data_IF_757750988384
#
_entry.id   IF_757750988384
#
_cell.length_a   1.000
_cell.length_b   1.000
_cell.length_c   1.000
_cell.angle_alpha   90.00
_cell.angle_beta   90.00
_cell.angle_gamma   90.00
#
_symmetry.space_group_name_H-M   'P 1'
#
loop_
_entity.id
_entity.type
_entity.pdbx_description
1 polymer ?
#
# COMPACT_ATOMS: atom_id res chain seq x y z
N UNK A 1 -7.64 -17.11 1.13
CA UNK A 1 -6.98 -16.01 1.23
C UNK A 1 -7.97 -15.31 2.47
N UNK A 2 -9.17 -14.86 2.20
CA UNK A 2 -10.01 -13.91 2.98
C UNK A 2 -10.05 -14.20 4.60
N UNK A 3 -10.23 -15.59 4.30
CA UNK A 3 -10.29 -16.08 6.22
C UNK A 3 -9.35 -15.50 6.81
N UNK A 4 -7.77 -16.07 6.08
CA UNK A 4 -6.56 -16.48 6.86
C UNK A 4 -6.41 -14.38 7.02
N UNK A 5 -6.40 -13.77 5.97
CA UNK A 5 -6.11 -12.46 6.23
C UNK A 5 -6.79 -11.64 7.20
N UNK A 6 -8.27 -11.87 7.64
CA UNK A 6 -9.22 -11.36 8.69
C UNK A 6 -9.24 -11.80 9.91
N UNK A 7 -8.77 -13.22 9.82
CA UNK A 7 -8.55 -13.92 11.54
C UNK A 7 -7.44 -13.62 11.99
N UNK A 8 -6.86 -13.96 11.21
CA UNK A 8 -4.80 -13.82 11.51
C UNK A 8 -4.23 -12.22 11.64
N UNK A 9 -4.38 -11.44 10.76
CA UNK A 9 -4.82 -10.05 10.70
C UNK A 9 -5.69 -9.01 11.73
N UNK A 10 -6.78 -9.67 12.05
CA UNK A 10 -7.27 -9.01 12.98
C UNK A 10 -6.87 -9.07 14.29
N UNK A 11 -6.14 -10.45 14.78
CA UNK A 11 -5.55 -11.21 15.79
C UNK A 11 -4.52 -10.18 16.09
N UNK A 12 -3.30 -10.24 14.77
CA UNK A 12 -2.31 -9.43 15.06
C UNK A 12 -2.69 -8.35 15.20
N UNK A 13 -3.25 -7.44 14.80
CA UNK A 13 -3.65 -6.00 14.76
C UNK A 13 -3.61 -5.67 15.83
N UNK A 14 -4.80 -5.98 17.04
CA UNK A 14 -5.15 -5.95 17.83
C UNK A 14 -4.55 -6.27 19.42
N UNK A 15 -3.47 -6.94 18.68
CA UNK A 15 -1.97 -7.44 19.79
C UNK A 15 -0.97 -6.52 19.44
N UNK A 16 -0.73 -5.57 18.77
CA UNK A 16 0.45 -5.02 18.68
C UNK A 16 0.11 -3.40 19.87
N UNK A 17 1.29 -3.30 19.90
CA UNK A 17 1.20 -2.01 20.74
C UNK A 17 0.10 -1.19 20.16
N UNK A 18 -0.01 -0.05 21.06
CA UNK A 18 -0.60 1.44 20.61
C UNK A 18 0.29 2.28 19.63
N UNK A 19 0.91 2.04 19.38
CA UNK A 19 2.01 3.16 18.63
C UNK A 19 3.35 2.33 17.96
N UNK A 20 4.17 3.10 17.16
CA UNK A 20 5.22 2.59 16.22
C UNK A 20 5.21 1.08 16.02
N UNK A 21 4.59 0.65 15.38
CA UNK A 21 4.32 -0.72 14.33
C UNK A 21 5.26 -0.67 13.62
N UNK A 22 4.46 0.02 12.50
CA UNK A 22 4.85 0.14 11.16
C UNK A 22 5.80 1.68 11.36
N UNK A 23 6.69 1.69 10.13
CA UNK A 23 7.44 2.72 9.49
C UNK A 23 6.32 4.18 9.62
N UNK A 24 6.91 5.00 10.13
CA UNK A 24 5.79 6.51 10.35
C UNK A 24 4.53 6.53 10.69
N UNK A 25 3.85 5.40 11.77
CA UNK A 25 2.89 5.08 11.93
C UNK A 25 2.00 6.21 12.55
N UNK A 26 2.92 6.75 13.71
CA UNK A 26 2.25 8.35 14.25
C UNK A 26 1.65 9.17 13.38
N UNK A 27 2.75 9.53 11.88
CA UNK A 27 2.12 10.51 10.67
C UNK A 27 0.88 9.48 10.13
N UNK A 28 0.95 8.51 9.83
CA UNK A 28 0.15 7.79 9.09
C UNK A 28 -1.33 7.74 10.02
N UNK A 29 -1.43 7.65 11.34
CA UNK A 29 -2.31 7.97 12.41
C UNK A 29 -2.92 9.43 12.05
N UNK A 30 -1.71 10.22 12.37
CA UNK A 30 -2.47 11.60 12.48
C UNK A 30 -3.19 11.95 11.19
N UNK A 31 -2.72 11.65 9.92
CA UNK A 31 -3.07 11.60 8.47
C UNK A 31 -4.46 11.15 8.66
N UNK A 32 -5.02 9.71 8.87
CA UNK A 32 -6.05 9.49 8.77
C UNK A 32 -7.16 9.75 9.78
N UNK A 33 -6.35 10.52 11.32
CA UNK A 33 -7.51 11.04 12.26
C UNK A 33 -7.78 12.54 11.46
N UNK A 34 -7.22 13.07 11.16
CA UNK A 34 -7.70 14.11 10.44
C UNK A 34 -8.25 14.29 9.23
N UNK A 35 -8.61 13.36 8.36
CA UNK A 35 -9.35 12.73 7.51
C UNK A 35 -10.64 12.67 8.09
N UNK A 36 -10.73 11.57 9.02
CA UNK A 36 -11.98 11.29 10.21
C UNK A 36 -12.36 12.16 10.70
N UNK A 37 -11.97 13.27 11.25
CA UNK A 37 -12.58 14.88 11.67
C UNK A 37 -12.50 16.00 10.67
N UNK A 38 -12.22 15.82 9.56
CA UNK A 38 -12.25 16.86 8.67
C UNK A 38 -13.44 17.57 8.57
N UNK A 39 -13.40 19.02 8.41
CA UNK A 39 -14.47 20.25 8.73
C UNK A 39 -15.32 20.18 10.59
N UNK A 40 -14.65 19.23 10.84
CA UNK A 40 -15.58 18.45 12.27
C UNK A 40 -14.41 19.09 13.16
N UNK A 41 -14.73 20.52 14.01
CA UNK A 41 -13.63 21.17 15.27
C UNK A 41 -13.76 19.86 16.36
N UNK A 42 -12.52 19.25 16.46
CA UNK A 42 -11.73 18.39 17.33
C UNK A 42 -11.42 18.41 18.39
N UNK A 43 -11.18 19.19 19.24
CA UNK A 43 -10.37 19.77 20.35
C UNK A 43 -9.40 18.38 20.63
N UNK A 44 -8.48 17.51 20.40
CA UNK A 44 -7.48 16.97 20.96
C UNK A 44 -6.14 17.61 22.16
N UNK A 45 -6.22 17.08 22.73
CA UNK A 45 -5.02 17.40 24.11
C UNK A 45 -3.87 17.46 23.42
N UNK A 46 -3.42 18.57 22.88
CA UNK A 46 -2.41 19.10 21.98
C UNK A 46 -1.04 18.05 22.22
N UNK A 47 -0.81 17.78 24.00
CA UNK A 47 0.04 16.76 24.70
C UNK A 47 -0.28 15.46 24.58
N UNK A 48 -1.54 14.89 24.67
CA UNK A 48 -2.29 13.77 24.16
C UNK A 48 -1.69 12.76 22.64
N UNK A 49 -1.61 14.14 21.65
CA UNK A 49 -1.04 13.78 20.19
C UNK A 49 0.36 13.78 20.27
N UNK A 50 0.74 14.94 20.57
CA UNK A 50 2.48 14.81 20.72
C UNK A 50 3.14 13.48 21.74
N UNK A 51 2.54 12.95 22.33
CA UNK A 51 2.92 11.60 22.95
C UNK A 51 2.69 10.79 22.29
N UNK A 52 1.61 10.81 21.46
CA UNK A 52 1.23 9.46 20.32
C UNK A 52 1.88 9.80 19.01
N UNK A 53 2.62 10.96 18.65
CA UNK A 53 3.46 11.66 18.08
C UNK A 53 4.73 11.53 17.83
N UNK A 54 5.46 11.87 19.29
CA UNK A 54 6.77 11.64 19.70
C UNK A 54 6.91 9.81 20.15
N UNK A 55 6.09 9.43 20.52
CA UNK A 55 5.85 7.86 20.65
C UNK A 55 6.55 7.82 21.92
N UNK A 56 5.91 7.01 22.98
CA UNK A 56 6.94 6.36 24.13
C UNK A 56 7.59 5.34 23.47
N UNK A 57 9.08 5.12 23.84
CA UNK A 57 9.97 3.91 22.94
C UNK A 57 9.54 3.09 23.95
N UNK A 58 8.78 2.46 23.37
CA UNK A 58 8.42 0.69 24.06
C UNK A 58 9.09 -0.16 23.13
N UNK A 59 9.86 -0.27 22.64
CA UNK A 59 11.01 -0.84 22.04
C UNK A 59 11.92 -1.11 22.55
N UNK A 60 12.70 -2.87 22.58
CA UNK A 60 11.77 -3.54 22.11
C UNK A 60 10.36 -4.26 23.18
N UNK A 61 9.12 -4.07 22.05
CA UNK A 61 8.59 -4.13 23.13
C UNK A 61 8.03 -5.64 23.42
N UNK A 62 8.58 -6.71 23.61
CA UNK A 62 8.44 -8.01 24.04
C UNK A 62 9.20 -8.12 25.60
N UNK A 63 9.30 -6.69 25.76
CA UNK A 63 10.36 -6.76 27.24
C UNK A 63 9.20 -6.44 28.15
N UNK A 64 9.31 -6.98 29.56
CA UNK A 64 8.41 -6.43 30.23
C UNK A 64 7.95 -4.93 31.07
N UNK A 65 8.84 -4.58 30.70
CA UNK A 65 9.02 -3.07 31.32
C UNK A 65 7.90 -2.43 29.94
N UNK A 66 8.19 -2.64 29.07
CA UNK A 66 8.05 -1.99 27.81
C UNK A 66 6.62 -2.18 27.15
N UNK A 67 5.84 -3.40 28.47
CA UNK A 67 4.41 -3.89 28.07
C UNK A 67 3.41 -2.75 29.22
N UNK A 68 4.23 -2.72 30.33
CA UNK A 68 3.91 -2.18 31.88
C UNK A 68 3.94 -0.50 30.85
N UNK A 69 4.58 0.38 30.64
CA UNK A 69 4.63 1.63 29.58
C UNK A 69 3.53 1.44 28.72
N UNK A 70 3.10 0.50 28.03
CA UNK A 70 2.50 0.36 26.83
C UNK A 70 0.95 0.04 27.49
N UNK A 71 0.69 -0.23 28.50
CA UNK A 71 -0.15 -0.38 29.45
C UNK A 71 -0.97 0.98 30.16
N UNK A 72 0.20 1.66 30.89
CA UNK A 72 0.30 3.04 31.35
C UNK A 72 -0.29 3.97 29.85
N UNK A 73 0.30 3.84 28.85
CA UNK A 73 -0.09 5.03 27.88
C UNK A 73 -1.59 4.61 27.59
N UNK A 74 -2.08 3.62 27.15
CA UNK A 74 -3.31 3.03 26.89
C UNK A 74 -4.14 3.03 28.09
N UNK A 75 -3.80 3.42 28.88
CA UNK A 75 -4.97 3.72 30.27
C UNK A 75 -5.05 5.30 30.31
N UNK A 76 -3.71 5.93 30.35
CA UNK A 76 -3.79 7.37 29.99
C UNK A 76 -4.99 7.92 28.86
N UNK A 77 -4.60 7.38 27.76
CA UNK A 77 -5.44 7.94 26.72
C UNK A 77 -6.72 7.39 26.73
N UNK A 78 -7.39 6.22 27.25
CA UNK A 78 -8.46 5.85 27.51
C UNK A 78 -9.23 6.94 28.60
N UNK A 79 -8.32 8.08 29.72
CA UNK A 79 -9.03 8.67 30.54
C UNK A 79 -9.00 9.96 30.27
N UNK A 80 -8.15 10.19 28.86
CA UNK A 80 -7.72 11.96 28.27
C UNK A 80 -8.32 11.80 27.61
N UNK A 81 -8.23 11.02 26.48
CA UNK A 81 -8.62 11.21 24.91
C UNK A 81 -9.91 11.55 24.97
N UNK A 82 -10.60 12.15 25.53
CA UNK A 82 -12.38 13.00 24.64
C UNK A 82 -12.49 13.48 23.46
N UNK A 83 -13.18 13.25 22.48
CA UNK A 83 -13.20 13.77 21.62
C UNK A 83 -14.09 15.23 21.82
N UNK A 84 -14.07 16.09 22.55
CA UNK A 84 -13.95 17.56 23.08
C UNK A 84 -14.69 18.44 21.33
N UNK A 85 -15.25 18.57 21.43
CA UNK A 85 -15.92 19.80 20.34
C UNK A 85 -15.40 21.24 21.18
N UNK A 86 -14.44 21.06 20.10
CA UNK A 86 -13.45 22.80 20.64
C UNK A 86 -13.69 23.71 19.39
N UNK A 87 -13.23 24.80 20.05
CA UNK A 87 -13.07 26.11 18.51
C UNK A 87 -11.64 25.88 17.61
N UNK A 88 -10.83 25.69 17.89
CA UNK A 88 -9.79 24.84 17.09
C UNK A 88 -9.76 23.80 16.53
N UNK A 89 -10.07 24.07 14.88
CA UNK A 89 -9.39 23.53 13.80
C UNK A 89 -7.74 23.10 14.01
N UNK A 90 -7.28 22.21 14.29
CA UNK A 90 -6.09 21.33 13.60
C UNK A 90 -6.20 22.35 12.24
N UNK A 91 -4.80 22.91 12.22
CA UNK A 91 -4.36 23.90 11.32
C UNK A 91 -3.94 22.60 10.18
N UNK A 92 -4.32 22.08 9.44
CA UNK A 92 -4.02 20.59 9.13
C UNK A 92 -3.62 20.80 7.71
N UNK A 93 -2.11 20.31 7.38
CA UNK A 93 -1.25 19.93 6.82
C UNK A 93 -1.96 18.54 6.46
N UNK A 94 -3.49 18.48 6.24
CA UNK A 94 -4.15 16.98 5.25
C UNK A 94 -3.24 17.26 3.84
N UNK A 95 -2.23 15.85 3.85
CA UNK A 95 -1.41 15.60 2.38
C UNK A 95 -3.05 15.05 1.55
N UNK A 96 -3.16 15.91 0.63
CA UNK A 96 -4.42 15.50 -0.32
C UNK A 96 -4.31 14.34 -1.18
N UNK A 97 -2.70 14.64 -1.56
CA UNK A 97 -2.60 13.24 -2.02
C UNK A 97 -2.26 12.06 -1.68
N UNK A 98 -2.28 11.59 -0.29
CA UNK A 98 -2.01 10.49 0.14
C UNK A 98 -3.41 9.81 0.81
N UNK A 99 -4.95 10.76 1.26
CA UNK A 99 -5.82 10.95 1.81
C UNK A 99 -6.59 9.40 1.14
N UNK A 100 -5.98 9.15 -0.42
CA UNK A 100 -6.66 7.89 -0.74
C UNK A 100 -6.34 6.65 0.09
N UNK A 101 -4.73 6.58 0.66
CA UNK A 101 -4.69 5.83 1.38
C UNK A 101 -5.60 5.46 2.87
N UNK A 102 -6.09 6.46 3.69
CA UNK A 102 -6.46 6.51 4.65
C UNK A 102 -7.67 6.23 5.07
N UNK A 103 -8.75 5.87 3.72
CA UNK A 103 -9.96 5.87 3.72
C UNK A 103 -10.58 4.80 4.62
N UNK A 104 -9.99 3.92 5.10
CA UNK A 104 -10.55 2.67 5.74
C UNK A 104 -10.10 2.90 6.87
N UNK A 105 -8.98 3.70 7.78
CA UNK A 105 -8.58 3.76 8.71
C UNK A 105 -9.62 5.18 9.13
N UNK A 106 -9.73 6.11 8.53
CA UNK A 106 -10.85 7.40 8.83
C UNK A 106 -12.05 6.50 8.89
N UNK A 107 -12.31 6.11 8.04
CA UNK A 107 -13.86 5.75 8.52
C UNK A 107 -14.26 5.12 9.81
N UNK A 108 -13.90 4.44 10.14
CA UNK A 108 -14.07 3.54 11.82
C UNK A 108 -13.18 4.33 12.84
N UNK A 109 -12.15 5.06 12.14
CA UNK A 109 -12.13 6.83 13.58
C UNK A 109 -12.98 7.25 13.64
N UNK A 110 -14.32 7.54 12.65
CA UNK A 110 -15.09 8.57 12.33
C UNK A 110 -16.15 7.73 13.14
N UNK A 111 -16.65 6.45 12.71
CA UNK A 111 -17.81 5.94 13.18
C UNK A 111 -17.30 5.81 14.68
N UNK A 112 -16.41 5.49 15.18
CA UNK A 112 -16.36 5.16 16.75
C UNK A 112 -15.92 6.69 17.40
N UNK A 113 -15.57 7.68 16.94
CA UNK A 113 -15.62 8.81 17.41
C UNK A 113 -17.34 9.44 17.77
N UNK A 114 -18.07 9.00 16.48
CA UNK A 114 -19.56 9.17 17.06
C UNK A 114 -20.52 8.13 18.16
N UNK A 115 -20.11 6.93 18.05
CA UNK A 115 -19.92 5.69 19.28
C UNK A 115 -19.54 6.60 20.41
N UNK A 116 -18.50 7.53 20.42
CA UNK A 116 -18.14 7.67 21.74
C UNK A 116 -16.92 6.26 22.84
N UNK A 117 -16.10 5.92 21.38
CA UNK A 117 -15.58 4.80 21.83
C UNK A 117 -14.31 5.14 22.38
N UNK A 118 -13.57 4.33 23.60
CA UNK A 118 -12.16 5.06 24.05
C UNK A 118 -11.54 5.03 23.21
N UNK A 119 -10.74 5.75 23.16
CA UNK A 119 -9.45 6.48 22.44
C UNK A 119 -8.49 5.29 22.10
N UNK A 120 -8.30 4.69 23.20
CA UNK A 120 -7.18 3.13 23.21
C UNK A 120 -7.69 2.15 22.17
N UNK A 121 -8.52 1.73 23.04
CA UNK A 121 -9.37 1.09 21.49
C UNK A 121 -9.69 1.50 20.11
N UNK A 122 -10.44 2.67 20.14
CA UNK A 122 -10.22 3.31 18.92
C UNK A 122 -9.37 3.33 17.60
N UNK A 123 -7.80 3.77 18.33
CA UNK A 123 -6.70 3.79 17.67
C UNK A 123 -6.88 2.14 17.41
N UNK A 124 -6.97 1.07 17.98
CA UNK A 124 -6.51 -0.20 17.59
C UNK A 124 -7.57 -0.87 16.61
N UNK A 125 -8.38 0.15 16.53
CA UNK A 125 -9.92 -0.45 15.92
C UNK A 125 -9.76 0.35 14.14
N UNK A 126 -9.04 1.12 14.03
CA UNK A 126 -8.54 1.99 13.16
C UNK A 126 -7.42 1.38 12.58
N UNK A 127 -6.65 1.08 12.66
CA UNK A 127 -5.56 -0.20 11.89
C UNK A 127 -6.57 -1.57 10.96
N UNK A 128 -7.81 -1.60 12.05
CA UNK A 128 -8.69 -2.57 11.05
C UNK A 128 -9.20 -2.21 9.87
N UNK A 129 -9.96 -1.01 9.66
CA UNK A 129 -10.01 -0.26 8.67
C UNK A 129 -9.17 -0.42 7.34
N UNK A 130 -7.79 -0.26 7.90
CA UNK A 130 -6.77 -0.28 6.79
C UNK A 130 -7.02 -2.12 6.30
N UNK A 131 -6.39 -2.69 7.61
CA UNK A 131 -6.73 -4.28 7.02
C UNK A 131 -7.80 -4.80 6.15
N UNK A 132 -9.27 -4.11 6.67
CA UNK A 132 -9.92 -4.73 6.01
C UNK A 132 -10.42 -4.33 4.31
N UNK A 133 -10.25 -2.84 4.16
CA UNK A 133 -9.98 -2.81 2.82
C UNK A 133 -8.89 -3.27 1.64
N UNK A 134 -7.69 -3.58 2.47
CA UNK A 134 -6.68 -4.36 2.14
C UNK A 134 -7.38 -5.89 1.56
N UNK A 135 -8.02 -6.82 2.61
CA UNK A 135 -8.47 -8.27 2.45
C UNK A 135 -9.26 -7.98 1.12
N UNK A 136 -10.35 -7.03 1.72
CA UNK A 136 -11.51 -6.87 0.26
C UNK A 136 -11.12 -6.61 -0.93
N UNK A 137 -10.42 -5.57 -0.92
CA UNK A 137 -9.71 -5.26 -2.55
C UNK A 137 -8.81 -6.40 -3.32
N UNK A 138 -7.94 -6.80 -2.31
CA UNK A 138 -6.92 -8.20 -2.88
C UNK A 138 -8.02 -9.02 -2.87
N UNK A 139 -9.23 -9.73 -2.43
CA UNK A 139 -10.21 -10.60 -2.65
C UNK A 139 -10.53 -10.56 -3.86
N UNK A 140 -10.74 -9.35 -4.64
CA UNK A 140 -11.62 -8.97 -5.31
C UNK A 140 -10.29 -9.11 -6.80
N UNK A 141 -8.95 -8.86 -6.54
CA UNK A 141 -7.93 -9.22 -7.53
C UNK A 141 -7.38 -10.53 -7.90
N UNK A 142 -7.18 -11.05 -6.51
CA UNK A 142 -7.03 -12.55 -6.65
C UNK A 142 -8.50 -13.18 -7.74
N UNK A 143 -9.41 -12.95 -7.40
CA UNK A 143 -10.88 -13.75 -7.85
C UNK A 143 -10.59 -13.66 -9.78
N UNK A 144 -10.12 -11.88 -9.96
CA UNK A 144 -10.42 -11.76 -10.96
C UNK A 144 -9.10 -12.25 -11.87
N UNK A 145 -7.96 -12.24 -11.35
CA UNK A 145 -7.24 -12.23 -12.35
C UNK A 145 -6.93 -13.97 -12.94
N UNK A 146 -6.99 -14.32 -14.02
CA UNK A 146 -7.24 -15.25 -14.77
C UNK A 146 -6.10 -16.39 -14.53
N UNK A 147 -5.07 -15.97 -13.96
CA UNK A 147 -3.39 -16.95 -13.51
C UNK A 147 -2.86 -16.67 -12.83
N UNK A 148 -2.38 -17.20 -11.82
CA UNK A 148 -1.54 -16.98 -10.97
C UNK A 148 -2.15 -16.39 -9.95
N UNK A 149 -3.22 -17.45 -9.23
CA UNK A 149 -4.11 -16.95 -7.72
C UNK A 149 -3.64 -17.21 -6.86
N UNK A 150 -3.04 -18.57 -6.77
CA UNK A 150 -2.00 -18.91 -5.43
C UNK A 150 -1.09 -17.94 -5.41
N UNK A 151 0.20 -17.63 -6.83
CA UNK A 151 1.08 -16.46 -6.17
C UNK A 151 0.41 -15.05 -5.56
N UNK A 152 -1.14 -14.75 -6.37
CA UNK A 152 -1.45 -13.31 -5.62
C UNK A 152 -1.63 -13.55 -4.14
N UNK A 153 -2.65 -14.54 -3.84
CA UNK A 153 -3.31 -14.80 -2.56
C UNK A 153 -1.98 -15.18 -1.70
N UNK A 154 -0.94 -15.90 -1.86
CA UNK A 154 0.61 -15.82 -0.76
C UNK A 154 1.11 -14.72 -1.04
N UNK A 155 1.60 -13.73 -1.77
CA UNK A 155 2.31 -12.55 -1.63
C UNK A 155 1.59 -11.69 -0.66
N UNK A 156 0.20 -11.95 -0.88
CA UNK A 156 -0.76 -11.14 -0.08
C UNK A 156 -0.85 -11.33 1.13
N UNK A 157 -0.38 -13.11 1.26
CA UNK A 157 -0.59 -13.15 2.86
C UNK A 157 1.14 -13.25 3.21
N UNK A 158 2.01 -12.66 2.87
CA UNK A 158 3.05 -12.51 3.40
C UNK A 158 3.12 -11.57 4.81
N UNK A 159 3.99 -11.98 5.62
CA UNK A 159 4.16 -11.12 6.84
C UNK A 159 4.17 -9.64 6.82
N UNK A 160 4.79 -9.06 5.99
CA UNK A 160 5.16 -7.72 6.05
C UNK A 160 3.91 -7.13 5.25
N UNK A 161 3.07 -7.29 4.39
CA UNK A 161 1.87 -6.61 3.90
C UNK A 161 1.11 -7.05 4.61
N UNK A 162 1.00 -7.73 5.61
CA UNK A 162 -0.11 -7.84 6.32
C UNK A 162 0.28 -7.34 7.65
N UNK A 163 1.38 -7.43 8.75
CA UNK A 163 1.80 -6.53 9.09
C UNK A 163 1.30 -4.71 9.26
N UNK A 164 1.75 -4.24 7.56
CA UNK A 164 1.58 -3.28 7.46
C UNK A 164 -0.16 -2.59 7.39
N UNK A 165 -0.92 -4.22 6.99
CA UNK A 165 -2.44 -3.62 6.44
C UNK A 165 -2.78 -3.83 8.06
N UNK A 166 -2.24 -4.25 9.21
CA UNK A 166 -2.41 -4.26 10.31
C UNK A 166 -2.30 -2.93 11.39
N UNK A 167 -1.53 -2.00 10.63
CA UNK A 167 -1.11 -1.22 10.98
C UNK A 167 -1.64 0.30 10.18
N UNK A 168 -1.55 1.41 11.09
CA UNK A 168 -1.43 2.41 9.92
C UNK A 168 -0.88 2.92 9.11
N UNK A 169 -1.13 3.14 8.04
CA UNK A 169 0.02 2.74 6.69
C UNK A 169 -0.75 3.16 5.46
N UNK A 170 -0.30 3.71 4.68
CA UNK A 170 -0.98 4.30 3.14
C UNK A 170 -0.99 2.85 2.27
N UNK A 171 0.22 2.02 2.36
CA UNK A 171 0.97 0.90 1.66
C UNK A 171 0.14 0.14 1.09
N UNK A 172 -0.84 -0.15 2.39
CA UNK A 172 -1.94 -1.85 2.14
C UNK A 172 -3.09 -0.99 0.87
N UNK A 173 -3.06 -0.02 0.73
CA UNK A 173 -4.19 0.65 0.11
C UNK A 173 -3.64 0.57 -1.05
N UNK A 174 -2.68 1.26 -1.38
CA UNK A 174 -1.46 1.14 -2.56
C UNK A 174 -1.07 -0.06 -3.35
N UNK A 175 -0.59 -1.05 -2.31
CA UNK A 175 -0.47 -2.50 -3.29
C UNK A 175 -2.03 -2.65 -3.46
N UNK A 176 -2.94 -2.92 -2.95
CA UNK A 176 -4.51 -3.65 -3.08
C UNK A 176 -4.80 -3.31 -4.59
N UNK A 177 -4.86 -1.73 -4.59
CA UNK A 177 -5.80 -1.26 -5.81
C UNK A 177 -4.68 -1.29 -6.90
N UNK A 178 -3.43 -1.55 -7.16
CA UNK A 178 -2.73 -1.58 -7.85
C UNK A 178 -2.96 -2.99 -8.16
N UNK A 179 -2.77 -4.13 -7.33
CA UNK A 179 -2.86 -5.24 -7.68
C UNK A 179 -4.38 -5.90 -8.40
N UNK A 180 -5.59 -4.71 -8.03
CA UNK A 180 -7.14 -5.04 -8.19
C UNK A 180 -6.66 -4.34 -10.32
N UNK A 181 -6.00 -3.38 -10.27
CA UNK A 181 -5.85 -3.32 -11.82
C UNK A 181 -4.67 -3.99 -12.54
N UNK A 182 -3.82 -4.45 -12.08
CA UNK A 182 -3.10 -5.58 -12.80
C UNK A 182 -3.72 -6.65 -13.30
N UNK A 183 -5.03 -7.14 -12.13
CA UNK A 183 -5.47 -8.51 -12.00
C UNK A 183 -6.70 -7.40 -13.24
N UNK A 184 -7.16 -6.60 -13.60
CA UNK A 184 -8.00 -6.81 -14.62
C UNK A 184 -6.67 -6.20 -15.76
N UNK A 185 -5.70 -6.24 -15.89
CA UNK A 185 -4.81 -5.93 -17.35
C UNK A 185 -4.82 -7.45 -17.39
N UNK A 186 -4.05 -8.12 -16.46
CA UNK A 186 -4.39 -9.50 -16.55
C UNK A 186 -5.47 -10.55 -17.56
N UNK A 187 -6.64 -9.91 -16.98
CA UNK A 187 -8.37 -10.21 -17.31
C UNK A 187 -8.76 -10.10 -18.76
N UNK A 188 -8.24 -8.62 -19.18
CA UNK A 188 -8.26 -7.99 -20.17
C UNK A 188 -7.16 -9.07 -21.26
N UNK A 189 -5.89 -9.15 -21.05
CA UNK A 189 -5.12 -9.57 -21.87
C UNK A 189 -5.33 -11.19 -22.12
N UNK A 190 -5.53 -11.94 -20.97
CA UNK A 190 -5.70 -13.24 -20.88
C UNK A 190 -6.90 -13.77 -20.93
N UNK A 191 -8.32 -13.37 -20.75
CA UNK A 191 -9.16 -14.21 -20.23
C UNK A 191 -9.90 -14.08 -21.40
N UNK A 192 -11.02 -14.83 -21.40
CA UNK A 192 -12.33 -14.97 -22.47
C UNK A 192 -12.88 -13.93 -23.09
N UNK A 193 -13.15 -12.67 -22.72
CA UNK A 193 -13.71 -11.80 -23.31
C UNK A 193 -12.84 -11.10 -23.49
N UNK A 194 -13.68 -9.56 -24.57
CA UNK A 194 -13.07 -8.79 -25.01
C UNK A 194 -13.15 -7.69 -24.62
N UNK A 195 -11.93 -6.80 -23.91
CA UNK A 195 -12.19 -5.69 -23.34
C UNK A 195 -13.45 -4.27 -23.60
N UNK A 196 -14.13 -3.79 -22.64
CA UNK A 196 -15.13 -2.84 -23.08
C UNK A 196 -14.82 -1.84 -22.20
N UNK A 197 -15.38 -0.66 -21.97
CA UNK A 197 -14.69 0.92 -21.44
C UNK A 197 -15.20 0.33 -19.76
N UNK A 198 -16.22 -0.26 -19.75
CA UNK A 198 -16.28 -0.91 -17.88
C UNK A 198 -15.08 -1.39 -17.71
N UNK A 199 -14.68 -2.43 -18.03
CA UNK A 199 -12.97 -2.64 -17.75
C UNK A 199 -12.46 -2.32 -17.24
N UNK A 200 -12.16 -1.22 -18.84
CA UNK A 200 -11.02 -0.32 -19.03
C UNK A 200 -11.25 0.83 -18.05
N UNK A 201 -12.61 1.24 -17.43
CA UNK A 201 -13.04 2.45 -16.54
C UNK A 201 -12.39 1.87 -15.17
N UNK A 202 -12.59 0.36 -14.91
CA UNK A 202 -12.29 0.10 -13.85
C UNK A 202 -10.47 -0.13 -13.51
N UNK A 203 -9.82 -0.68 -14.69
CA UNK A 203 -8.27 -0.69 -14.54
C UNK A 203 -8.01 0.45 -14.19
N UNK A 204 -8.27 1.96 -15.15
CA UNK A 204 -7.56 3.06 -14.68
C UNK A 204 -8.79 3.20 -13.55
N UNK A 205 -9.61 3.58 -13.15
CA UNK A 205 -9.53 4.23 -11.39
C UNK A 205 -8.99 3.32 -10.05
N UNK A 206 -9.04 1.98 -10.52
CA UNK A 206 -7.97 1.28 -9.33
C UNK A 206 -6.70 1.85 -9.40
N UNK A 207 -6.39 1.88 -10.56
CA UNK A 207 -5.14 2.37 -10.96
C UNK A 207 -4.56 3.80 -10.46
N UNK A 208 -5.24 4.78 -10.67
CA UNK A 208 -5.17 6.01 -10.12
C UNK A 208 -5.41 6.15 -8.81
N UNK A 209 -6.31 5.34 -8.17
CA UNK A 209 -6.78 5.17 -6.68
C UNK A 209 -5.29 5.07 -5.88
N UNK A 210 -4.46 3.47 -6.14
CA UNK A 210 -3.57 3.33 -5.94
C UNK A 210 -2.02 3.82 -5.90
N UNK A 211 -2.35 4.31 -7.44
CA UNK A 211 -0.60 5.42 -7.15
C UNK A 211 -1.23 6.69 -7.11
N UNK A 212 -1.93 7.21 -6.62
CA UNK A 212 -2.00 8.76 -6.47
C UNK A 212 -0.81 8.81 -5.10
N UNK A 213 -0.91 7.84 -4.50
CA UNK A 213 -0.26 8.02 -3.18
C UNK A 213 1.16 8.06 -3.75
N UNK A 214 1.75 7.18 -4.28
CA UNK A 214 3.18 6.60 -4.81
C UNK A 214 3.32 7.16 -6.44
N UNK A 215 3.39 8.15 -6.93
CA UNK A 215 3.62 8.04 -8.31
C UNK A 215 5.02 7.31 -9.33
N UNK A 216 5.92 7.05 -8.09
CA UNK A 216 6.85 5.70 -8.72
C UNK A 216 6.04 4.79 -9.04
N UNK A 217 5.29 4.46 -9.51
CA UNK A 217 4.59 3.54 -9.88
C UNK A 217 3.64 3.47 -10.90
N UNK A 218 3.46 5.15 -11.34
CA UNK A 218 2.60 5.85 -12.63
C UNK A 218 3.00 4.46 -13.92
N UNK A 219 4.58 4.15 -13.95
CA UNK A 219 4.75 2.86 -15.61
C UNK A 219 3.79 1.72 -15.57
N UNK A 220 3.68 1.56 -14.26
CA UNK A 220 2.91 0.26 -13.79
C UNK A 220 1.26 0.26 -15.23
N UNK A 221 0.92 1.28 -15.32
CA UNK A 221 -0.22 1.25 -15.91
C UNK A 221 0.00 0.75 -17.42
N UNK A 222 1.44 1.07 -18.30
CA UNK A 222 1.68 0.98 -19.41
C UNK A 222 2.06 -0.37 -19.30
N UNK A 223 2.10 -1.58 -18.92
CA UNK A 223 1.42 -3.06 -18.91
C UNK A 223 -0.36 -3.70 -19.52
N UNK A 224 -1.13 -2.07 -19.55
CA UNK A 224 -2.06 -2.29 -20.57
C UNK A 224 -1.77 -1.56 -22.22
N UNK A 225 -0.53 -1.98 -22.30
CA UNK A 225 -0.05 -1.81 -23.82
C UNK A 225 -0.02 -3.44 -24.21
N UNK A 226 0.38 -4.02 -22.91
CA UNK A 226 0.31 -5.33 -23.41
C UNK A 226 -0.63 -6.42 -24.11
N UNK A 227 -2.20 -5.55 -24.03
CA UNK A 227 -2.82 -6.14 -24.40
C UNK A 227 -2.86 -6.42 -25.97
N UNK A 228 -3.51 -7.79 -26.08
CA UNK A 228 -3.62 -8.07 -27.64
C UNK A 228 -4.65 -7.40 -28.18
N UNK A 229 -4.31 -7.09 -29.31
CA UNK A 229 -5.12 -6.47 -29.92
C UNK A 229 -6.51 -6.65 -30.58
N UNK A 230 -6.93 -8.22 -30.68
CA UNK A 230 -7.57 -9.13 -30.68
C UNK A 230 -8.89 -8.93 -29.17
N UNK A 231 -8.54 -8.25 -28.48
CA UNK A 231 -9.18 -8.53 -27.50
C UNK A 231 -10.06 -7.09 -27.62
N UNK A 232 -9.67 -6.04 -28.19
CA UNK A 232 -10.41 -5.06 -28.26
C UNK A 232 -11.63 -5.31 -29.53
N UNK A 233 -12.75 -4.39 -29.82
CA UNK A 233 -13.53 -4.60 -30.46
C UNK A 233 -13.59 -3.69 -31.81
N UNK A 234 -12.37 -3.04 -31.84
CA UNK A 234 -12.19 -2.45 -32.59
C UNK A 234 -10.89 -1.57 -32.78
N UNK A 235 -10.19 -1.52 -33.87
CA UNK A 235 -9.00 -0.73 -33.95
C UNK A 235 -8.76 0.73 -33.44
N UNK A 236 -10.16 1.40 -33.46
CA UNK A 236 -10.17 2.81 -32.97
C UNK A 236 -10.10 2.49 -31.34
N UNK A 237 -11.21 1.86 -30.77
CA UNK A 237 -11.34 1.66 -29.36
C UNK A 237 -9.85 0.87 -28.99
N UNK A 238 -8.73 0.32 -29.60
CA UNK A 238 -7.69 -0.65 -29.38
C UNK A 238 -6.51 1.06 -29.32
N UNK A 239 -6.70 2.01 -30.08
CA UNK A 239 -6.03 3.19 -29.82
C UNK A 239 -5.87 3.99 -28.74
N UNK A 240 -7.35 4.25 -28.58
CA UNK A 240 -8.21 5.23 -27.78
C UNK A 240 -7.65 4.65 -26.10
N UNK A 241 -8.14 2.73 -26.33
CA UNK A 241 -7.10 2.78 -24.58
C UNK A 241 -6.19 2.65 -24.33
N UNK A 242 -5.41 2.20 -25.10
CA UNK A 242 -3.58 2.10 -25.17
C UNK A 242 -3.43 3.73 -24.88
N UNK A 243 -3.68 4.57 -25.69
CA UNK A 243 -3.30 6.37 -25.74
C UNK A 243 -3.73 6.53 -24.33
N UNK A 244 -4.88 6.46 -23.59
CA UNK A 244 -5.87 6.60 -22.34
C UNK A 244 -4.20 6.16 -21.32
N UNK A 245 -3.72 4.84 -21.70
CA UNK A 245 -3.33 4.14 -20.62
C UNK A 245 -1.68 5.29 -20.26
N UNK A 246 -0.85 5.37 -21.91
CA UNK A 246 0.19 6.78 -22.03
C UNK A 246 -0.41 7.90 -20.93
N UNK A 247 -1.58 8.49 -21.08
CA UNK A 247 -1.68 9.53 -20.57
C UNK A 247 -1.99 9.33 -19.34
N UNK A 248 -2.67 8.48 -18.72
CA UNK A 248 -2.93 8.32 -17.36
C UNK A 248 -1.20 8.16 -16.65
N UNK A 249 -0.23 7.49 -17.44
CA UNK A 249 1.03 7.19 -16.69
C UNK A 249 1.46 8.60 -16.48
N UNK A 250 1.54 9.78 -17.73
CA UNK A 250 2.19 11.18 -17.93
C UNK A 250 1.36 12.20 -17.07
N UNK A 251 0.04 11.74 -16.48
CA UNK A 251 -1.12 12.54 -15.97
C UNK A 251 -0.71 12.19 -14.68
N UNK A 252 -0.10 10.94 -14.01
CA UNK A 252 0.23 10.80 -12.69
C UNK A 252 1.55 11.27 -12.22
N UNK A 253 2.63 10.99 -13.03
CA UNK A 253 3.87 11.43 -13.22
C UNK A 253 3.87 13.10 -13.14
N UNK A 254 2.96 13.69 -13.94
CA UNK A 254 2.98 15.24 -13.75
C UNK A 254 2.43 15.55 -12.65
N UNK A 255 1.58 14.95 -11.98
CA UNK A 255 1.02 15.32 -10.72
C UNK A 255 1.79 15.56 -9.50
N UNK A 256 3.07 14.23 -9.50
CA UNK A 256 4.24 14.58 -8.63
C UNK A 256 5.35 15.68 -9.29
N UNK A 257 5.62 15.41 -10.24
CA UNK A 257 6.60 16.39 -10.67
C UNK A 257 6.31 17.69 -10.69
N UNK A 258 5.32 18.11 -10.99
CA UNK A 258 4.57 19.56 -11.26
C UNK A 258 4.90 20.44 -10.35
N UNK A 259 4.00 20.15 -8.82
CA UNK A 259 4.41 20.59 -7.46
C UNK A 259 5.74 21.02 -7.24
N UNK A 260 6.84 20.13 -7.43
CA UNK A 260 8.10 20.30 -6.77
C UNK A 260 8.71 21.48 -8.07
N UNK A 261 8.44 21.65 -9.23
CA UNK A 261 9.09 22.54 -10.08
C UNK A 261 8.39 23.87 -9.75
N UNK A 262 7.34 23.97 -9.34
CA UNK A 262 6.50 25.41 -9.08
C UNK A 262 6.62 25.80 -7.66
N UNK A 263 6.90 24.84 -6.83
CA UNK A 263 7.00 25.29 -5.13
C UNK A 263 7.97 26.74 -5.10
N UNK A 264 7.41 27.85 -4.42
CA UNK A 264 8.14 28.54 -4.19
C UNK A 264 9.52 28.74 -3.89
N UNK A 265 9.71 27.67 -2.47
CA UNK A 265 10.73 26.99 -1.61
C UNK A 265 11.21 25.71 -1.97
N UNK A 266 12.42 25.72 -1.84
CA UNK A 266 13.22 24.05 -2.14
C UNK A 266 12.63 23.62 -0.78
N UNK A 267 12.08 22.65 -0.38
CA UNK A 267 11.88 21.77 0.59
C UNK A 267 12.46 20.14 0.28
N UNK A 268 13.76 20.15 0.98
CA UNK A 268 14.44 18.71 1.05
C UNK A 268 13.52 17.96 1.74
N UNK A 269 14.03 16.44 2.23
CA UNK A 269 13.89 15.90 3.29
C UNK A 269 14.17 15.96 4.36
N UNK A 270 13.58 16.27 5.26
CA UNK A 270 13.71 16.46 7.34
C UNK A 270 14.68 15.90 7.91
N UNK A 271 14.54 14.71 7.00
CA UNK A 271 15.47 13.25 7.48
C UNK A 271 16.85 13.49 7.18
N UNK A 272 17.34 14.22 5.86
CA UNK A 272 18.71 14.45 5.14
C UNK A 272 18.97 15.74 5.53
N UNK A 273 20.76 15.86 5.75
CA UNK A 273 20.84 16.94 5.82
C UNK A 273 21.75 17.50 4.52
N UNK A 274 21.21 18.70 3.83
CA UNK A 274 21.35 19.22 2.39
C UNK A 274 20.56 18.91 1.27
N UNK A 275 19.73 18.22 2.01
CA UNK A 275 18.78 17.57 0.78
C UNK A 275 17.79 18.78 0.14
N UNK A 276 17.91 18.44 -1.80
CA UNK A 276 16.85 19.23 -2.35
C UNK A 276 16.30 18.70 -3.74
N UNK A 277 15.22 18.63 -3.58
CA UNK A 277 13.94 18.35 -4.40
C UNK A 277 14.44 18.79 -5.89
N UNK A 278 14.13 20.16 -5.88
CA UNK A 278 14.87 21.18 -6.99
C UNK A 278 16.14 20.57 -7.34
N UNK A 279 17.03 19.99 -6.94
CA UNK A 279 18.44 20.22 -6.84
C UNK A 279 18.28 18.74 -7.96
N UNK A 280 17.73 17.49 -6.89
CA UNK A 280 17.69 16.28 -7.65
C UNK A 280 17.21 16.45 -8.85
N UNK A 281 16.24 16.99 -9.24
CA UNK A 281 14.76 17.05 -10.29
C UNK A 281 15.90 17.32 -11.18
N UNK A 282 16.54 18.98 -11.10
CA UNK A 282 17.70 19.73 -12.19
C UNK A 282 18.77 18.15 -12.93
N UNK A 283 18.97 17.48 -11.53
CA UNK A 283 20.54 16.61 -12.02
C UNK A 283 19.62 15.60 -12.65
N UNK A 284 18.50 14.90 -12.81
CA UNK A 284 17.82 13.87 -13.24
C UNK A 284 17.37 14.25 -14.67
N UNK A 285 17.27 15.36 -14.88
CA UNK A 285 16.27 15.99 -15.89
C UNK A 285 17.95 16.69 -17.08
N UNK A 286 18.69 17.11 -16.11
CA UNK A 286 19.98 17.74 -16.95
C UNK A 286 21.04 16.29 -17.63
N UNK A 287 20.95 15.25 -16.39
CA UNK A 287 21.83 14.28 -16.94
C UNK A 287 21.24 12.57 -16.48
N UNK A 288 20.45 12.99 -17.30
CA UNK A 288 19.16 11.12 -17.32
C UNK A 288 20.13 9.75 -17.20
N UNK A 289 21.24 10.00 -18.08
CA UNK A 289 21.98 8.39 -18.12
C UNK A 289 23.03 8.71 -17.12
N UNK A 290 23.69 9.63 -16.52
CA UNK A 290 24.29 9.58 -15.64
C UNK A 290 23.19 9.14 -14.62
N UNK A 291 22.32 9.14 -14.20
CA UNK A 291 21.24 9.33 -13.10
C UNK A 291 21.10 7.40 -13.01
N UNK A 292 20.73 7.49 -14.52
CA UNK A 292 20.53 5.92 -14.55
C UNK A 292 21.70 5.20 -14.60
N UNK A 293 22.69 5.31 -14.36
CA UNK A 293 23.91 4.47 -14.07
C UNK A 293 23.91 4.11 -12.55
N UNK A 294 24.24 5.83 -11.88
CA UNK A 294 23.46 5.76 -10.54
C UNK A 294 22.42 4.76 -9.99
N UNK A 295 21.23 4.89 -10.24
CA UNK A 295 20.40 3.84 -10.26
C UNK A 295 20.54 2.77 -10.47
N UNK A 296 21.47 1.96 -11.11
CA UNK A 296 21.63 0.74 -11.47
C UNK A 296 22.87 0.47 -10.82
N UNK A 297 23.50 1.16 -10.42
CA UNK A 297 24.62 0.84 -9.55
C UNK A 297 24.01 0.81 -7.61
N UNK A 298 23.16 1.70 -7.73
CA UNK A 298 22.81 1.30 -6.32
C UNK A 298 21.75 0.12 -5.98
N UNK A 299 21.02 0.04 -7.43
CA UNK A 299 19.85 -1.70 -7.27
C UNK A 299 20.96 -2.86 -7.55
N UNK A 300 22.16 -2.89 -7.81
CA UNK A 300 23.01 -3.87 -7.88
C UNK A 300 23.69 -4.00 -6.29
N UNK A 301 23.64 -2.92 -5.64
CA UNK A 301 24.64 -2.61 -4.18
C UNK A 301 23.95 -3.24 -3.35
N UNK A 302 22.02 -3.12 -3.71
CA UNK A 302 21.49 -3.02 -2.41
C UNK A 302 20.33 -4.56 -2.74
N UNK A 303 20.60 -4.93 -3.94
CA UNK A 303 19.68 -5.91 -4.20
C UNK A 303 19.97 -7.36 -3.58
N UNK A 304 21.46 -7.57 -2.57
CA UNK A 304 21.63 -8.81 -1.29
C UNK A 304 20.96 -8.28 -0.06
N UNK A 305 21.47 -7.59 0.08
CA UNK A 305 20.23 -6.77 1.18
C UNK A 305 18.82 -6.76 1.40
N UNK A 306 18.16 -7.09 0.09
CA UNK A 306 16.40 -6.79 0.02
C UNK A 306 16.73 -8.64 -0.11
N UNK A 307 17.31 -9.30 -0.61
CA UNK A 307 17.01 -10.63 -1.12
C UNK A 307 17.71 -11.28 0.29
N UNK A 308 18.74 -11.15 0.87
CA UNK A 308 19.15 -11.92 2.17
C UNK A 308 19.78 -11.40 3.41
N UNK A 309 19.65 -9.78 2.97
CA UNK A 309 19.87 -9.28 4.45
C UNK A 309 18.77 -8.60 5.59
N UNK A 310 19.04 -7.29 6.31
CA UNK A 310 18.58 -6.96 7.34
C UNK A 310 17.32 -6.35 6.51
N UNK A 311 17.33 -6.18 5.11
CA UNK A 311 15.93 -5.14 4.63
C UNK A 311 14.78 -6.44 3.70
N UNK A 312 15.12 -7.51 4.06
CA UNK A 312 14.72 -8.70 3.23
C UNK A 312 13.20 -9.13 3.53
N UNK A 313 12.72 -10.09 3.33
CA UNK A 313 11.30 -10.26 3.24
C UNK A 313 10.86 -10.71 4.52
N UNK A 314 11.72 -10.79 5.65
CA UNK A 314 11.08 -11.06 7.41
C UNK A 314 11.05 -9.76 8.29
N UNK A 315 11.30 -8.66 7.79
CA UNK A 315 11.38 -7.55 8.17
C UNK A 315 9.83 -6.97 8.58
N UNK A 316 10.02 -6.64 9.67
CA UNK A 316 8.20 -6.24 10.35
C UNK A 316 8.10 -4.56 10.96
N UNK A 317 8.98 -3.71 10.15
CA UNK A 317 8.71 -2.81 10.87
C UNK A 317 9.80 -2.62 12.34
N UNK A 318 9.00 -2.02 13.34
CA UNK A 318 9.71 -1.82 14.05
C UNK A 318 9.54 -3.33 15.25
N UNK A 319 9.19 -3.72 14.54
CA UNK A 319 8.57 -5.29 15.60
C UNK A 319 10.36 -6.12 15.21
N UNK A 320 10.65 -5.54 14.81
CA UNK A 320 12.12 -6.92 14.54
C UNK A 320 11.82 -7.61 12.69
N UNK A 321 12.93 -8.50 13.32
CA UNK A 321 12.70 -9.36 11.72
C UNK A 321 12.34 -10.60 12.20
N UNK A 322 12.02 -11.27 11.33
CA UNK A 322 11.67 -12.81 12.01
C UNK A 322 12.68 -14.01 11.84
N UNK A 323 12.17 -14.54 12.68
CA UNK A 323 13.55 -15.82 13.38
C UNK A 323 13.57 -16.70 12.28
N UNK A 324 13.06 -16.70 11.50
CA UNK A 324 12.70 -17.79 10.06
C UNK A 324 12.26 -17.38 8.89
N UNK A 325 13.14 -16.61 8.23
CA UNK A 325 12.88 -15.70 6.87
C UNK A 325 13.18 -16.56 5.54
N UNK A 326 13.81 -17.90 5.84
CA UNK A 326 14.16 -19.31 4.90
C UNK A 326 12.76 -19.55 4.59
N UNK A 327 11.88 -19.52 5.52
CA UNK A 327 10.28 -20.02 5.12
C UNK A 327 9.72 -19.52 4.53
N UNK A 328 9.88 -18.01 4.19
CA UNK A 328 9.35 -17.34 3.22
C UNK A 328 9.65 -17.74 2.06
N UNK A 329 11.00 -18.20 1.63
CA UNK A 329 12.02 -17.75 0.49
C UNK A 329 11.81 -19.88 -0.15
N UNK A 330 11.17 -20.53 0.91
CA UNK A 330 10.72 -21.67 0.32
C UNK A 330 9.78 -22.13 0.17
N UNK A 331 8.60 -21.12 0.67
CA UNK A 331 7.26 -21.28 0.32
C UNK A 331 7.26 -20.63 -1.00
N UNK A 332 7.63 -19.69 -1.31
CA UNK A 332 7.94 -18.51 -2.68
C UNK A 332 8.35 -19.35 -3.92
N UNK A 333 9.40 -20.63 -3.74
CA UNK A 333 9.76 -20.71 -3.94
C UNK A 333 8.60 -22.18 -4.64
N UNK A 334 8.22 -23.12 -3.33
CA UNK A 334 7.23 -24.34 -4.25
C UNK A 334 5.37 -23.50 -4.62
N UNK A 335 5.35 -22.29 -4.32
CA UNK A 335 4.14 -21.63 -4.88
C UNK A 335 4.51 -21.52 -6.23
N UNK A 336 5.75 -21.07 -6.82
CA UNK A 336 6.39 -20.42 -7.95
C UNK A 336 6.19 -21.61 -8.89
N UNK A 337 6.58 -22.83 -8.65
CA UNK A 337 6.45 -24.31 -9.07
C UNK A 337 5.40 -24.83 -9.11
N UNK A 338 4.80 -24.82 -8.24
CA UNK A 338 3.21 -25.46 -8.12
C UNK A 338 2.25 -24.49 -9.09
N UNK A 339 2.53 -23.38 -9.46
CA UNK A 339 2.08 -22.50 -10.12
C UNK A 339 2.30 -22.47 -11.56
N UNK A 340 3.43 -22.61 -11.77
CA UNK A 340 3.96 -23.38 -13.21
C UNK A 340 3.47 -24.45 -13.70
N UNK A 341 3.42 -25.40 -12.67
CA UNK A 341 3.06 -26.47 -13.63
C UNK A 341 1.51 -26.72 -13.90
N UNK A 342 0.60 -25.74 -13.33
CA UNK A 342 -0.54 -26.04 -13.26
C UNK A 342 -0.88 -25.33 -14.21
N UNK A 343 -0.03 -24.50 -14.79
CA UNK A 343 -0.06 -23.97 -16.35
C UNK A 343 0.35 -24.75 -17.33
N UNK A 344 1.19 -25.41 -17.21
CA UNK A 344 1.88 -26.62 -18.50
C UNK A 344 0.96 -27.42 -18.36
N UNK A 345 0.72 -27.98 -17.47
CA UNK A 345 -0.47 -29.25 -17.46
C UNK A 345 -1.89 -28.70 -18.82
N UNK A 346 -2.77 -27.62 -18.62
CA UNK A 346 -3.06 -27.15 -19.62
C UNK A 346 -3.19 -26.79 -20.76
N UNK A 347 -1.93 -25.91 -20.91
CA UNK A 347 -0.93 -26.08 -22.55
C UNK A 347 -0.72 -27.51 -22.99
N UNK A 348 -0.44 -28.06 -22.12
CA UNK A 348 -0.14 -29.74 -22.69
C UNK A 348 -1.51 -30.49 -23.31
N UNK A 349 -2.67 -30.23 -22.47
CA UNK A 349 -4.39 -30.98 -22.47
C UNK A 349 -4.78 -29.92 -23.57
N UNK A 350 -4.37 -29.06 -24.35
CA UNK A 350 -5.03 -27.96 -25.47
C UNK A 350 -4.18 -28.61 -26.29
N UNK A 351 -2.95 -28.39 -26.19
CA UNK A 351 -2.02 -29.56 -27.59
C UNK A 351 -2.97 -30.88 -27.67
N UNK A 352 -2.86 -31.32 -26.88
CA UNK A 352 -3.43 -32.97 -26.63
C UNK A 352 -4.76 -33.21 -27.72
N UNK A 353 -5.26 -32.44 -27.21
CA UNK A 353 -6.94 -32.02 -27.62
C UNK A 353 -6.69 -31.76 -29.38
N UNK A 354 -5.86 -31.01 -29.60
CA UNK A 354 -5.63 -30.15 -30.80
C UNK A 354 -5.37 -31.48 -31.87
N UNK A 355 -4.23 -32.33 -31.46
CA UNK A 355 -3.63 -33.64 -31.89
C UNK A 355 -4.65 -34.70 -32.16
N UNK A 356 -5.71 -34.62 -31.36
CA UNK A 356 -7.08 -35.87 -31.48
C UNK A 356 -8.12 -35.38 -32.41
N UNK A 357 -7.99 -34.78 -32.83
CA UNK A 357 -8.76 -33.25 -33.93
C UNK A 357 -8.09 -33.30 -35.52
N UNK A 358 -7.06 -33.57 -35.60
CA UNK A 358 -6.08 -33.87 -36.78
C UNK A 358 -6.14 -35.39 -37.00
#
# INVERSE_FOLDING_TARGET
FLLISLTFGTIFSLSLPANKVSWDEEVHFAQAFWMANYRTPVQADPALLQEFTAGVDTWPYNQPENQDEQAALTSYLNQNAGYRHGEHLWSTDLNKTTMTGYVGSALVLKAGGLLHIPFGILYKLGRLGNLYVYAAVLYFAIKKTPVGKAILAFLALMPEPMMLAGAYSYDPTVTAFLWLSFAGILEAALGGRKMDWKAYALIVLTFVWGCRVKAVYAPLILLGLMIPAEKFRSKREMYLMKGGFIVICGLMMLSFILPVLIAPRDIGDTRGDSTSEKGQMAYILGQPLAYAWVLMCNLFRTLPSYVLGENSLGLLGHTGTMSFPWALYAGSAVVILTAGQSSCGKRLRVCFSLCRRC
#
